data_IF_954610971381
#
_entry.id   IF_954610971381
#
_cell.length_a   1.000
_cell.length_b   1.000
_cell.length_c   1.000
_cell.angle_alpha   90.00
_cell.angle_beta   90.00
_cell.angle_gamma   90.00
#
_symmetry.space_group_name_H-M   'P 1'
#
loop_
_entity.id
_entity.type
_entity.pdbx_description
1 polymer ?
#
# COMPACT_ATOMS: atom_id res chain seq x y z
N UNK A 1 -2.18 9.08 0.34
CA UNK A 1 -2.75 7.86 -0.54
C UNK A 1 -3.47 7.39 0.90
N UNK A 2 -4.89 6.90 0.27
CA UNK A 2 -5.59 6.18 1.04
C UNK A 2 -5.43 4.87 0.53
N UNK A 3 -4.74 3.74 1.76
CA UNK A 3 -4.65 2.30 1.12
C UNK A 3 -5.91 1.63 1.40
N UNK A 4 -5.93 0.33 1.07
CA UNK A 4 -6.98 -0.77 0.95
C UNK A 4 -6.77 -0.65 2.69
N UNK A 5 -5.75 -0.89 3.27
CA UNK A 5 -5.89 -1.22 5.16
C UNK A 5 -6.30 -0.16 5.63
N UNK A 6 -7.45 0.80 5.46
CA UNK A 6 -8.63 1.99 6.12
C UNK A 6 -9.22 1.11 6.00
N UNK A 7 -9.74 -0.24 5.23
CA UNK A 7 -11.34 -0.56 5.08
C UNK A 7 -10.84 -1.76 5.56
N UNK A 8 -10.32 -2.06 5.93
CA UNK A 8 -10.11 -4.07 6.52
C UNK A 8 -9.37 -3.54 8.28
N UNK A 9 -8.05 -3.17 8.34
CA UNK A 9 -7.43 -2.89 9.58
C UNK A 9 -8.04 -2.43 10.61
N UNK A 10 -9.36 -1.78 10.86
CA UNK A 10 -9.72 -0.51 11.87
C UNK A 10 -10.60 -2.04 12.20
N UNK A 11 -11.57 -2.72 11.70
CA UNK A 11 -12.09 -3.68 12.27
C UNK A 11 -11.49 -4.54 12.91
N UNK A 12 -10.32 -5.11 12.67
CA UNK A 12 -9.06 -5.67 13.37
C UNK A 12 -9.14 -5.27 14.41
N UNK A 13 -8.60 -3.93 14.50
CA UNK A 13 -7.65 -3.12 15.51
C UNK A 13 -9.13 -2.97 16.84
N UNK A 14 -10.18 -2.84 16.02
CA UNK A 14 -11.47 -2.25 17.00
C UNK A 14 -12.03 -3.79 17.37
N UNK A 15 -11.59 -4.89 17.00
CA UNK A 15 -12.10 -6.16 17.84
C UNK A 15 -10.70 -6.26 19.02
N UNK A 16 -9.69 -5.75 19.12
CA UNK A 16 -8.64 -6.05 20.01
C UNK A 16 -8.63 -5.29 20.93
N UNK A 17 -8.68 -3.62 20.36
CA UNK A 17 -8.82 -2.46 21.68
C UNK A 17 -10.27 -2.04 21.82
N UNK A 18 -11.33 -2.27 21.31
CA UNK A 18 -12.53 -1.91 21.58
C UNK A 18 -13.15 -0.47 20.98
N UNK A 19 -13.69 0.29 22.14
CA UNK A 19 -13.82 1.59 22.00
C UNK A 19 -12.09 2.33 22.12
N UNK A 20 -11.64 1.59 22.77
CA UNK A 20 -10.07 2.20 22.99
C UNK A 20 -9.39 2.76 21.67
N UNK A 21 -9.44 2.06 20.25
CA UNK A 21 -9.20 2.15 19.33
C UNK A 21 -8.46 3.48 19.12
N UNK A 22 -8.79 4.54 18.93
CA UNK A 22 -8.13 5.95 18.77
C UNK A 22 -6.83 6.05 19.70
N UNK A 23 -6.92 5.63 20.83
CA UNK A 23 -5.33 5.40 21.46
C UNK A 23 -4.60 5.06 20.48
N UNK A 24 -4.51 3.62 20.22
CA UNK A 24 -3.79 3.21 19.36
C UNK A 24 -3.65 4.03 17.77
N UNK A 25 -4.16 4.36 17.18
CA UNK A 25 -4.05 5.18 16.49
C UNK A 25 -3.38 6.92 16.61
N UNK A 26 -3.68 6.98 17.56
CA UNK A 26 -2.30 8.23 18.57
C UNK A 26 -1.25 7.80 18.39
N UNK A 27 -0.94 6.72 19.26
CA UNK A 27 0.57 5.68 19.34
C UNK A 27 1.35 5.90 17.98
N UNK A 28 0.54 5.61 16.91
CA UNK A 28 0.40 5.11 15.43
C UNK A 28 1.18 6.59 14.85
N UNK A 29 0.32 7.32 15.18
CA UNK A 29 0.67 8.53 14.56
C UNK A 29 2.07 9.18 15.32
N UNK A 30 1.84 9.54 16.32
CA UNK A 30 3.24 9.98 17.38
C UNK A 30 4.39 8.92 16.52
N UNK A 31 4.40 7.48 16.26
CA UNK A 31 5.72 7.00 15.47
C UNK A 31 5.77 7.51 14.12
N UNK A 32 5.00 7.50 13.35
CA UNK A 32 5.14 7.82 11.96
C UNK A 32 5.54 9.40 11.74
N UNK A 33 4.97 10.72 12.94
CA UNK A 33 5.28 11.80 13.19
C UNK A 33 6.72 12.65 12.35
N UNK A 34 7.54 12.17 13.44
CA UNK A 34 9.29 11.71 12.85
C UNK A 34 9.51 11.85 11.21
N UNK A 35 9.33 10.36 11.22
CA UNK A 35 9.81 10.22 9.30
C UNK A 35 8.85 10.96 8.51
N UNK A 36 7.78 11.10 8.90
CA UNK A 36 6.91 12.41 7.64
C UNK A 36 7.38 13.72 8.07
N UNK A 37 8.17 14.29 9.21
CA UNK A 37 8.33 15.57 9.00
C UNK A 37 10.08 15.54 8.09
N UNK A 38 11.15 14.43 8.39
CA UNK A 38 12.27 14.22 8.38
C UNK A 38 12.34 14.33 6.55
N UNK A 39 10.82 13.49 5.65
CA UNK A 39 10.53 13.14 5.08
C UNK A 39 10.28 14.67 3.52
N UNK A 40 8.99 15.69 4.50
CA UNK A 40 9.04 16.83 4.49
C UNK A 40 10.22 17.95 4.28
N UNK A 41 10.73 18.05 5.28
CA UNK A 41 12.13 18.96 4.80
C UNK A 41 12.93 18.55 3.70
N UNK A 42 13.48 17.18 3.65
CA UNK A 42 14.06 16.78 2.24
C UNK A 42 13.12 17.06 1.10
N UNK A 43 12.11 16.56 0.95
CA UNK A 43 11.29 17.30 -0.28
C UNK A 43 11.18 18.81 -0.40
N UNK A 44 10.87 19.38 0.84
CA UNK A 44 10.87 21.07 0.24
C UNK A 44 12.12 21.21 0.10
N UNK A 45 13.59 21.06 0.19
CA UNK A 45 15.13 21.04 0.07
C UNK A 45 15.90 20.78 -0.98
N UNK A 46 15.09 19.41 -1.75
CA UNK A 46 15.58 18.86 -3.05
C UNK A 46 14.19 18.51 -3.71
N UNK A 47 13.82 19.64 -4.71
CA UNK A 47 12.78 19.60 -6.04
C UNK A 47 13.10 18.53 -6.73
N UNK A 48 13.40 17.70 -7.06
CA UNK A 48 13.79 16.71 -7.97
C UNK A 48 12.65 15.79 -8.06
N UNK A 49 12.54 14.96 -9.27
CA UNK A 49 11.75 14.45 -9.46
C UNK A 49 12.31 12.83 -9.12
N UNK A 50 12.40 12.55 -7.91
CA UNK A 50 12.71 10.92 -7.98
C UNK A 50 12.40 10.37 -6.58
N UNK A 51 11.73 10.96 -5.57
CA UNK A 51 11.31 10.54 -4.34
C UNK A 51 12.34 9.95 -3.04
N UNK A 52 11.85 8.77 -2.31
CA UNK A 52 12.90 8.91 -1.24
C UNK A 52 14.23 8.26 -1.64
N UNK A 53 14.47 7.05 -2.59
CA UNK A 53 15.41 6.60 -3.16
C UNK A 53 16.25 7.92 -3.90
N UNK A 54 16.07 8.65 -4.25
CA UNK A 54 16.87 10.00 -4.62
C UNK A 54 17.33 10.97 -3.79
N UNK A 55 16.06 11.31 -2.61
CA UNK A 55 16.92 11.84 -1.36
C UNK A 55 17.79 11.02 -0.54
N UNK A 56 18.00 9.40 -0.85
CA UNK A 56 18.93 8.58 -0.18
C UNK A 56 20.12 8.81 -0.59
N UNK A 57 20.08 8.79 -1.64
CA UNK A 57 21.07 8.74 -2.87
C UNK A 57 22.07 9.50 -2.77
N UNK A 58 21.22 11.19 -2.92
CA UNK A 58 21.71 12.01 -2.89
C UNK A 58 22.70 12.91 -1.34
N UNK A 59 22.00 12.14 -0.49
CA UNK A 59 22.05 12.30 0.99
C UNK A 59 23.58 11.66 1.84
N UNK A 60 23.20 10.39 0.99
CA UNK A 60 24.87 9.60 1.74
C UNK A 60 25.00 8.64 0.76
N UNK A 61 24.78 8.84 -0.67
CA UNK A 61 25.93 8.69 -2.05
C UNK A 61 25.02 6.62 -2.29
N UNK A 62 25.41 6.54 -3.48
CA UNK A 62 24.82 5.30 -4.31
C UNK A 62 23.95 4.23 -3.57
N UNK A 63 25.29 3.75 -2.13
CA UNK A 63 25.13 2.48 -2.13
C UNK A 63 24.00 2.49 -1.32
N UNK A 64 23.52 3.80 -0.47
CA UNK A 64 22.36 3.96 0.27
C UNK A 64 21.07 4.21 -0.95
N UNK A 65 21.49 4.35 -1.84
CA UNK A 65 20.42 4.68 -2.57
C UNK A 65 19.78 3.28 -2.70
N UNK A 66 20.72 2.70 -3.38
CA UNK A 66 20.34 1.10 -3.85
C UNK A 66 19.42 0.13 -2.99
N UNK A 67 19.88 0.75 -1.92
CA UNK A 67 19.34 -0.33 -0.02
C UNK A 67 18.14 0.21 -0.40
N UNK A 68 17.95 1.65 -0.13
CA UNK A 68 16.38 2.28 -0.27
C UNK A 68 15.55 1.71 -1.59
N UNK A 69 16.44 1.90 -2.67
CA UNK A 69 15.32 1.32 -3.83
C UNK A 69 14.36 0.45 -3.64
N UNK A 70 15.55 -1.04 -3.05
CA UNK A 70 15.22 -2.53 -2.99
C UNK A 70 14.03 -2.37 -1.90
N UNK A 71 14.18 -1.79 -0.99
CA UNK A 71 13.31 -1.30 0.14
C UNK A 71 12.49 -0.83 0.09
N UNK A 72 11.98 0.23 -1.08
CA UNK A 72 11.05 0.70 -1.83
C UNK A 72 10.03 0.16 -2.29
N UNK A 73 10.97 -0.79 -3.13
CA UNK A 73 9.89 -1.76 -4.46
C UNK A 73 9.70 -3.09 -3.31
N UNK A 74 10.13 -3.74 -2.49
CA UNK A 74 10.10 -4.37 -2.15
C UNK A 74 8.85 -3.89 -0.94
N UNK A 75 8.38 -3.01 -0.61
CA UNK A 75 7.40 -2.19 0.15
C UNK A 75 5.89 -1.94 -0.72
N UNK A 76 6.12 -1.92 -1.77
CA UNK A 76 5.28 -1.66 -2.78
C UNK A 76 4.69 -2.98 -3.28
N UNK A 77 5.82 -4.12 -2.91
CA UNK A 77 5.17 -5.44 -3.47
C UNK A 77 4.09 -5.86 -1.97
N UNK A 78 4.63 -5.53 -1.08
CA UNK A 78 4.05 -6.06 0.64
C UNK A 78 2.40 -5.29 0.35
N UNK A 79 2.65 -3.77 0.07
CA UNK A 79 1.12 -3.50 -0.03
C UNK A 79 0.29 -4.10 -0.91
N UNK A 80 0.77 -4.62 -1.92
CA UNK A 80 -0.29 -4.97 -2.99
C UNK A 80 -0.79 -6.32 -2.54
N UNK A 81 0.46 -6.81 -2.03
CA UNK A 81 -0.14 -8.29 -1.26
C UNK A 81 -1.18 -8.43 -0.31
N UNK A 82 -1.18 -7.76 0.71
CA UNK A 82 -1.78 -7.04 1.41
C UNK A 82 -3.41 -6.53 0.70
N UNK A 83 -3.36 -6.00 0.12
CA UNK A 83 -4.26 -5.20 -0.66
C UNK A 83 -5.21 -6.24 -1.12
N UNK A 84 -4.57 -7.17 -1.67
CA UNK A 84 -5.24 -8.65 -2.14
C UNK A 84 -5.66 -9.63 -1.31
N UNK A 85 -5.41 -9.51 -0.20
CA UNK A 85 -5.98 -10.07 1.40
C UNK A 85 -6.93 -9.55 1.73
N UNK A 86 -6.96 -8.28 1.76
CA UNK A 86 -8.45 -7.43 1.85
C UNK A 86 -9.33 -7.34 1.07
N UNK A 87 -9.12 -7.94 -0.03
CA UNK A 87 -9.57 -8.02 -0.96
C UNK A 87 -10.25 -9.56 -1.05
N UNK A 88 -9.61 -10.62 -1.00
CA UNK A 88 -10.26 -11.61 -0.60
C UNK A 88 -11.50 -11.33 0.48
N UNK A 89 -11.27 -10.73 1.31
CA UNK A 89 -12.48 -10.93 2.50
C UNK A 89 -13.30 -10.19 2.06
N UNK A 90 -13.33 -9.47 1.08
CA UNK A 90 -15.10 -9.21 0.06
C UNK A 90 -15.40 -9.85 -0.83
N UNK A 91 -14.47 -10.78 -1.56
CA UNK A 91 -14.95 -12.02 -1.99
C UNK A 91 -15.47 -13.17 -1.56
N UNK A 92 -14.75 -13.11 -0.45
CA UNK A 92 -16.18 -14.18 1.02
C UNK A 92 -16.82 -13.82 0.76
N UNK A 93 -17.22 -12.74 1.09
CA UNK A 93 -19.10 -12.31 1.04
C UNK A 93 -19.79 -12.83 0.06
N UNK A 94 -18.90 -12.06 -1.24
CA UNK A 94 -19.82 -12.17 -2.79
C UNK A 94 -19.97 -13.74 -3.16
N UNK A 95 -19.05 -15.10 -2.77
CA UNK A 95 -19.09 -15.83 -2.97
C UNK A 95 -20.33 -17.06 -1.77
N UNK A 96 -20.06 -16.12 -0.75
CA UNK A 96 -21.62 -16.84 0.02
C UNK A 96 -22.62 -16.23 -0.23
N UNK A 97 -23.28 -15.11 -0.72
CA UNK A 97 -24.10 -14.52 -1.55
C UNK A 97 -24.52 -15.04 -2.48
N UNK A 98 -23.64 -15.73 -3.23
CA UNK A 98 -24.07 -16.22 -5.20
C UNK A 98 -24.03 -17.76 -4.71
N UNK A 99 -24.16 -18.70 -3.93
CA UNK A 99 -23.51 -19.48 -3.56
C UNK A 99 -22.61 -20.80 -4.36
N UNK A 100 -21.25 -19.76 -4.54
CA UNK A 100 -20.58 -20.48 -5.40
C UNK A 100 -19.27 -21.34 -5.28
N UNK A 101 -18.91 -22.61 -5.16
CA UNK A 101 -17.91 -23.70 -4.76
C UNK A 101 -16.85 -23.27 -5.39
N UNK A 102 -16.61 -21.73 -4.84
CA UNK A 102 -15.03 -21.81 -5.87
C UNK A 102 -14.17 -21.12 -4.31
N UNK A 103 -12.99 -21.43 -3.91
CA UNK A 103 -12.10 -21.17 -3.14
C UNK A 103 -11.65 -19.22 -3.08
N UNK A 104 -12.38 -18.26 -2.20
CA UNK A 104 -11.76 -16.88 -2.55
C UNK A 104 -10.25 -16.77 -3.19
N UNK A 105 -9.56 -17.23 -2.55
CA UNK A 105 -8.17 -17.26 -3.10
C UNK A 105 -7.52 -17.32 -4.35
N UNK A 106 -8.46 -18.58 -4.66
CA UNK A 106 -8.21 -18.82 -6.36
C UNK A 106 -9.00 -17.58 -7.05
N UNK A 107 -9.95 -17.12 -6.44
CA UNK A 107 -10.72 -16.05 -7.42
C UNK A 107 -9.78 -14.48 -6.83
N UNK A 108 -9.57 -14.65 -5.77
CA UNK A 108 -8.52 -13.29 -5.53
C UNK A 108 -7.14 -13.09 -6.89
N UNK A 109 -6.76 -14.45 -7.10
CA UNK A 109 -5.36 -15.12 -7.83
C UNK A 109 -5.74 -14.30 -9.48
N UNK A 110 -7.22 -14.96 -9.65
CA UNK A 110 -7.82 -14.37 -10.67
C UNK A 110 -7.73 -13.14 -11.41
N UNK A 111 -8.72 -12.19 -10.33
CA UNK A 111 -8.73 -10.73 -10.61
C UNK A 111 -7.09 -10.18 -10.47
N UNK A 112 -6.15 -10.97 -9.45
CA UNK A 112 -4.50 -10.51 -9.58
C UNK A 112 -4.18 -10.51 -11.08
N UNK A 113 -4.38 -11.84 -11.70
CA UNK A 113 -3.92 -12.14 -13.51
C UNK A 113 -4.38 -10.96 -14.11
N UNK A 114 -5.73 -10.55 -14.20
CA UNK A 114 -6.67 -9.76 -14.70
C UNK A 114 -5.99 -7.91 -14.52
N UNK A 115 -5.62 -7.49 -13.67
CA UNK A 115 -5.61 -6.59 -13.24
C UNK A 115 -3.98 -6.63 -13.70
N UNK A 116 -3.31 -7.84 -13.54
CA UNK A 116 -1.41 -7.54 -14.02
C UNK A 116 -1.94 -7.50 -15.78
N UNK A 117 -2.64 -8.20 -16.78
CA UNK A 117 -2.87 -8.12 -17.73
C UNK A 117 -2.93 -7.03 -17.87
N UNK A 118 -4.00 -6.11 -17.66
CA UNK A 118 -5.11 -5.05 -17.76
C UNK A 118 -3.86 -3.48 -18.07
N UNK A 119 -3.08 -3.86 -16.64
CA UNK A 119 -2.13 -2.88 -16.45
C UNK A 119 -1.33 -2.76 -16.87
N UNK A 120 -0.14 -4.01 -17.78
CA UNK A 120 0.30 -4.07 -19.11
C UNK A 120 0.26 -3.50 -20.42
N UNK A 121 -1.47 -3.96 -20.56
CA UNK A 121 -1.80 -3.77 -21.97
C UNK A 121 -2.33 -1.95 -21.50
N UNK A 122 -2.72 -1.57 -20.65
CA UNK A 122 -3.12 -0.69 -20.59
C UNK A 122 -2.58 1.15 -20.04
N UNK A 123 -1.21 0.46 -19.93
CA UNK A 123 0.22 1.71 -18.81
C UNK A 123 -0.22 3.05 -19.82
N UNK A 124 -0.01 3.00 -21.20
CA UNK A 124 -0.40 3.97 -21.97
C UNK A 124 -1.73 4.72 -21.50
N UNK A 125 -2.63 4.25 -21.52
CA UNK A 125 -4.28 5.38 -21.08
C UNK A 125 -4.53 5.67 -19.96
N UNK A 126 -3.53 4.62 -18.85
CA UNK A 126 -3.75 5.34 -17.34
C UNK A 126 -3.12 6.62 -17.24
N UNK A 127 -2.30 6.90 -17.80
CA UNK A 127 -1.39 8.30 -17.50
C UNK A 127 -2.67 9.35 -17.67
N UNK A 128 -3.56 9.29 -18.05
CA UNK A 128 -4.72 10.49 -18.84
C UNK A 128 -6.26 10.74 -17.83
N UNK A 129 -5.96 9.63 -17.18
CA UNK A 129 -7.10 9.47 -16.05
C UNK A 129 -6.71 9.87 -14.88
N UNK A 130 -5.27 9.99 -14.36
CA UNK A 130 -4.53 10.45 -13.15
C UNK A 130 -4.23 11.93 -13.20
N UNK A 131 -4.27 12.36 -14.15
CA UNK A 131 -3.47 13.94 -14.27
C UNK A 131 -4.22 14.57 -13.32
#
# INVERSE_FOLDING_TARGET
MLGSGVFVLPAFAANTMGDGIWVAYLFAATVVLPAALSKSELASAMPSSGGSYVYLERTFGPFFGTISGIWLWSSFLLKSAFALIGFQAYLYVVTQALNLEVEPTTLGLMFLIVIVVLNILGVAKIKVVQS
#
